data_IF_552972557699
#
_entry.id   IF_552972557699
#
_cell.length_a   1.000
_cell.length_b   1.000
_cell.length_c   1.000
_cell.angle_alpha   90.00
_cell.angle_beta   90.00
_cell.angle_gamma   90.00
#
_symmetry.space_group_name_H-M   'P 1'
#
loop_
_entity.id
_entity.type
_entity.pdbx_description
1 polymer ?
#
# COMPACT_ATOMS: atom_id res chain seq x y z
N UNK A 1 -0.06 -71.58 4.08
CA UNK A 1 -1.42 -71.48 4.35
C UNK A 1 -1.71 -71.42 5.55
N UNK A 2 -1.67 -70.15 5.82
CA UNK A 2 -2.91 -69.15 5.56
C UNK A 2 -4.33 -69.97 6.53
N UNK A 3 -4.75 -68.79 7.21
CA UNK A 3 -5.73 -68.58 7.94
C UNK A 3 -5.49 -67.65 9.17
N UNK A 4 -6.20 -67.03 9.87
CA UNK A 4 -7.20 -65.81 9.32
C UNK A 4 -7.66 -64.52 10.51
N UNK A 5 -8.23 -63.47 10.19
CA UNK A 5 -8.93 -62.71 11.05
C UNK A 5 -8.32 -61.39 11.21
N UNK A 6 -9.14 -60.34 10.37
CA UNK A 6 -9.33 -59.21 10.33
C UNK A 6 -10.47 -58.92 11.12
N UNK A 7 -11.06 -57.53 11.79
CA UNK A 7 -10.65 -56.13 11.53
C UNK A 7 -11.09 -55.13 12.57
N UNK A 8 -10.51 -53.84 12.04
CA UNK A 8 -11.75 -52.33 12.52
C UNK A 8 -10.75 -51.76 13.28
N UNK A 9 -11.01 -50.37 12.97
CA UNK A 9 -10.98 -48.74 13.63
C UNK A 9 -11.18 -48.78 14.60
N UNK A 10 -11.26 -47.12 14.73
CA UNK A 10 -10.23 -46.50 15.53
C UNK A 10 -10.16 -45.63 16.98
N UNK A 11 -8.79 -45.98 17.84
CA UNK A 11 -8.97 -45.30 19.12
C UNK A 11 -8.38 -43.59 19.36
N UNK A 12 -9.80 -43.08 18.98
CA UNK A 12 -9.36 -41.43 19.39
C UNK A 12 -8.67 -40.91 20.06
N UNK A 13 -7.89 -40.31 20.28
CA UNK A 13 -6.73 -39.94 20.92
C UNK A 13 -7.66 -38.20 21.60
N UNK A 14 -8.70 -38.61 22.55
CA UNK A 14 -9.51 -37.19 23.01
C UNK A 14 -7.77 -36.40 23.59
N UNK A 15 -8.94 -35.04 22.90
CA UNK A 15 -8.18 -33.61 22.97
C UNK A 15 -8.40 -33.02 24.24
N UNK A 16 -7.29 -32.66 25.04
CA UNK A 16 -7.51 -31.99 26.29
C UNK A 16 -8.63 -30.72 26.35
N UNK A 17 -9.57 -30.55 27.26
CA UNK A 17 -10.21 -29.37 26.63
C UNK A 17 -10.04 -28.18 27.19
N UNK A 18 -10.04 -27.49 26.09
CA UNK A 18 -9.73 -26.08 25.92
C UNK A 18 -9.98 -25.00 27.50
N UNK A 19 -8.87 -24.06 27.60
CA UNK A 19 -9.07 -23.34 28.92
C UNK A 19 -10.39 -21.93 28.65
N UNK A 20 -11.10 -21.78 29.26
CA UNK A 20 -11.89 -20.34 28.93
C UNK A 20 -11.95 -19.11 28.30
N UNK A 21 -12.29 -18.85 27.72
CA UNK A 21 -11.93 -17.79 26.58
C UNK A 21 -11.62 -16.32 27.81
N UNK A 22 -10.43 -15.90 28.05
CA UNK A 22 -10.36 -15.03 28.46
C UNK A 22 -10.31 -13.57 27.34
N UNK A 23 -11.74 -13.43 27.95
CA UNK A 23 -11.34 -11.69 26.94
C UNK A 23 -10.07 -11.13 26.08
N UNK A 24 -9.99 -10.53 24.99
CA UNK A 24 -9.12 -9.69 25.39
C UNK A 24 -9.34 -8.42 25.81
N UNK A 25 -8.07 -7.85 26.82
CA UNK A 25 -8.77 -6.67 27.70
C UNK A 25 -9.19 -5.36 26.72
N UNK A 26 -10.40 -5.28 27.01
CA UNK A 26 -11.09 -4.00 26.62
C UNK A 26 -10.02 -2.75 26.69
N UNK A 27 -10.08 -2.06 25.06
CA UNK A 27 -9.42 -0.61 24.66
C UNK A 27 -8.49 -0.06 25.93
N UNK A 28 -7.22 0.13 25.74
CA UNK A 28 -6.42 0.59 25.64
C UNK A 28 -6.76 1.99 24.60
N UNK A 29 -7.78 2.48 24.32
CA UNK A 29 -7.23 4.02 23.09
C UNK A 29 -7.00 4.73 24.05
N UNK A 30 -5.74 4.79 24.09
CA UNK A 30 -4.64 5.82 24.15
C UNK A 30 -5.42 6.75 22.94
N UNK A 31 -5.48 7.96 22.90
CA UNK A 31 -5.59 8.78 22.14
C UNK A 31 -4.40 9.40 21.36
N UNK A 32 -3.40 8.37 20.44
CA UNK A 32 -2.45 8.59 19.38
C UNK A 32 -3.19 9.39 18.60
N UNK A 33 -2.47 10.93 18.91
CA UNK A 33 -2.98 11.62 17.94
C UNK A 33 -3.07 11.95 16.48
N UNK A 34 -3.24 10.46 15.82
CA UNK A 34 -2.49 10.08 14.63
C UNK A 34 -3.84 8.85 14.50
N UNK A 35 -4.65 8.61 12.78
CA UNK A 35 -5.23 7.85 13.04
C UNK A 35 -4.91 6.99 12.66
N UNK A 36 -5.64 5.63 12.59
CA UNK A 36 -4.61 4.36 12.05
C UNK A 36 -4.25 4.37 10.54
N UNK A 37 -3.36 3.92 10.09
CA UNK A 37 -3.09 4.24 8.90
C UNK A 37 -4.14 3.77 7.46
N UNK A 38 -4.77 2.69 8.36
CA UNK A 38 -5.75 1.95 7.62
C UNK A 38 -6.98 2.70 7.28
N UNK A 39 -7.67 3.44 8.41
CA UNK A 39 -8.58 3.95 8.43
C UNK A 39 -8.19 5.71 8.07
N UNK A 40 -7.35 6.07 7.86
CA UNK A 40 -6.56 7.04 6.94
C UNK A 40 -6.39 6.62 5.72
N UNK A 41 -6.02 5.74 5.62
CA UNK A 41 -6.43 5.74 3.74
C UNK A 41 -7.93 5.56 3.46
N UNK A 42 -8.83 4.56 3.91
CA UNK A 42 -10.15 4.83 4.06
C UNK A 42 -10.70 6.11 3.94
N UNK A 43 -10.43 6.99 4.59
CA UNK A 43 -11.04 8.00 5.02
C UNK A 43 -10.44 8.95 3.46
N UNK A 44 -9.39 8.69 3.09
CA UNK A 44 -8.71 9.67 1.87
C UNK A 44 -9.78 8.92 0.66
N UNK A 45 -10.14 8.04 0.54
CA UNK A 45 -10.51 7.18 -0.33
C UNK A 45 -11.98 6.83 -0.19
N UNK A 46 -12.49 7.45 0.61
CA UNK A 46 -13.92 7.34 0.90
C UNK A 46 -14.38 5.83 0.96
N UNK A 47 -13.90 5.35 1.13
CA UNK A 47 -14.32 3.47 1.44
C UNK A 47 -15.26 3.45 2.45
N UNK A 48 -16.30 2.56 1.94
CA UNK A 48 -17.22 2.62 3.55
C UNK A 48 -16.80 1.68 4.21
N UNK A 49 -17.59 1.47 5.65
CA UNK A 49 -16.74 0.79 6.43
C UNK A 49 -16.93 -0.22 6.60
N UNK A 50 -17.83 -1.24 5.66
CA UNK A 50 -17.88 -2.83 5.27
C UNK A 50 -16.85 -2.99 4.83
N UNK A 51 -16.01 -2.12 3.94
CA UNK A 51 -15.39 -2.48 2.28
C UNK A 51 -13.80 -2.80 3.33
N UNK A 52 -13.13 -3.98 2.30
CA UNK A 52 -12.01 -4.00 3.02
C UNK A 52 -10.92 -2.70 2.53
N UNK A 53 -9.83 -2.22 3.11
CA UNK A 53 -9.01 -0.79 2.76
C UNK A 53 -7.98 -2.05 1.87
N UNK A 54 -7.83 -2.18 0.36
CA UNK A 54 -6.93 -2.92 -0.41
C UNK A 54 -7.24 -2.52 -1.58
N UNK A 55 -6.60 -3.08 -2.53
CA UNK A 55 -6.99 -2.79 -4.07
C UNK A 55 -7.88 -3.22 -4.84
N UNK A 56 -9.25 -3.98 -4.10
CA UNK A 56 -10.20 -4.81 -4.82
C UNK A 56 -11.40 -3.97 -4.21
N UNK A 57 -11.11 -2.78 -3.53
CA UNK A 57 -11.77 -1.23 -3.59
C UNK A 57 -12.08 -0.59 -4.11
N UNK A 58 -11.04 -0.78 -5.46
CA UNK A 58 -11.09 0.17 -6.57
C UNK A 58 -11.60 -0.35 -7.29
N UNK A 59 -12.70 0.06 -8.39
CA UNK A 59 -13.06 -0.29 -9.69
C UNK A 59 -12.05 -0.55 -10.62
N UNK A 60 -11.79 -1.94 -11.77
CA UNK A 60 -10.43 -1.83 -12.46
C UNK A 60 -11.81 -2.02 -14.13
N UNK A 61 -11.85 -0.56 -14.60
CA UNK A 61 -12.47 -0.82 -15.35
C UNK A 61 -12.15 -1.22 -17.03
N UNK A 62 -10.16 -1.96 -16.53
CA UNK A 62 -9.47 -2.70 -18.06
C UNK A 62 -8.93 -1.54 -18.56
N UNK A 63 -9.15 -0.64 -17.97
CA UNK A 63 -8.20 0.82 -18.19
C UNK A 63 -7.20 1.17 -17.35
N UNK A 64 -6.09 2.85 -17.38
CA UNK A 64 -5.62 3.42 -16.37
C UNK A 64 -6.48 3.56 -15.57
N UNK A 65 -5.91 3.02 -13.88
CA UNK A 65 -7.48 3.63 -13.24
C UNK A 65 -7.00 5.12 -12.73
N UNK A 66 -8.29 5.64 -12.55
CA UNK A 66 -8.33 7.38 -12.51
C UNK A 66 -8.15 7.55 -11.30
N UNK A 67 -7.75 6.59 -10.11
CA UNK A 67 -7.12 6.43 -8.71
C UNK A 67 -5.89 7.33 -9.11
N UNK A 68 -5.51 7.98 -8.16
CA UNK A 68 -3.96 8.36 -8.24
C UNK A 68 -3.21 7.56 -7.85
N UNK A 69 -1.85 7.51 -8.78
CA UNK A 69 -1.09 5.65 -8.27
C UNK A 69 -0.23 5.50 -6.84
N UNK A 70 -0.11 6.93 -6.36
CA UNK A 70 0.38 6.65 -4.50
C UNK A 70 -0.99 6.13 -4.01
N UNK A 71 -2.46 6.49 -4.21
CA UNK A 71 -3.16 5.67 -3.56
C UNK A 71 -3.33 4.47 -3.89
N UNK A 72 -3.11 4.04 -5.25
CA UNK A 72 -2.98 2.67 -5.14
C UNK A 72 -1.94 2.12 -4.55
N UNK A 73 -0.71 2.70 -4.44
CA UNK A 73 0.55 2.18 -3.79
C UNK A 73 0.27 1.95 -2.15
N UNK A 74 -0.69 3.09 -1.66
CA UNK A 74 -1.17 2.67 -0.18
C UNK A 74 -2.01 1.46 -0.12
N UNK A 75 -3.21 1.70 -1.01
CA UNK A 75 -4.16 0.31 -0.96
C UNK A 75 -3.41 -0.72 -1.21
N UNK A 76 -2.28 -1.04 -2.01
CA UNK A 76 -1.20 -2.76 -1.90
C UNK A 76 -0.59 -2.41 -0.35
N UNK A 77 -0.24 -1.32 0.08
CA UNK A 77 0.50 -1.76 1.16
C UNK A 77 -0.31 -2.21 2.50
N UNK A 78 -2.11 -1.34 2.20
CA UNK A 78 -2.64 -1.80 3.00
C UNK A 78 -3.25 -2.88 3.26
N UNK A 79 -3.35 -3.25 1.69
CA UNK A 79 -4.08 -4.50 1.94
C UNK A 79 -3.49 -5.83 1.75
N UNK A 80 -1.99 -5.86 2.00
CA UNK A 80 -0.97 -6.84 2.34
C UNK A 80 -1.07 -7.34 4.26
N UNK A 81 -0.71 -8.81 4.16
CA UNK A 81 -1.22 -9.19 5.75
C UNK A 81 0.23 -8.62 6.55
N UNK A 82 1.07 -8.23 6.39
CA UNK A 82 2.01 -7.45 7.19
C UNK A 82 1.92 -5.99 7.34
N UNK A 83 0.98 -5.04 6.41
CA UNK A 83 0.83 -3.96 6.33
C UNK A 83 2.35 -3.44 5.75
N UNK A 84 2.69 -3.80 5.24
CA UNK A 84 4.10 -4.12 4.46
C UNK A 84 4.46 -4.72 3.37
N UNK A 85 5.19 -4.28 1.99
CA UNK A 85 5.71 -4.81 0.80
C UNK A 85 6.63 -4.58 0.72
N UNK A 86 7.42 -5.44 -0.13
CA UNK A 86 8.25 -4.99 -1.31
C UNK A 86 7.96 -3.88 -2.19
N UNK A 87 9.08 -3.40 -3.02
CA UNK A 87 8.95 -2.61 -4.24
C UNK A 87 7.98 -4.05 -5.32
N UNK A 88 8.91 -5.13 -5.35
CA UNK A 88 8.82 -6.06 -6.29
C UNK A 88 6.75 -6.49 -6.04
N UNK A 89 6.63 -6.77 -4.49
CA UNK A 89 5.42 -6.86 -4.45
C UNK A 89 4.44 -5.74 -4.92
N UNK A 90 4.56 -4.21 -4.66
CA UNK A 90 3.72 -3.42 -5.34
C UNK A 90 3.41 -3.56 -6.61
N UNK A 91 4.34 -4.03 -7.58
CA UNK A 91 4.66 -4.40 -8.55
C UNK A 91 3.21 -5.32 -9.19
N UNK A 92 3.43 -6.15 -8.45
CA UNK A 92 2.98 -7.71 -8.57
C UNK A 92 1.56 -7.37 -7.69
N UNK A 93 1.23 -7.19 -6.86
CA UNK A 93 -0.10 -6.62 -6.23
C UNK A 93 -1.02 -5.58 -6.93
N UNK A 94 -0.36 -4.81 -7.95
CA UNK A 94 -1.06 -3.74 -9.03
C UNK A 94 -1.36 -4.18 -10.28
N UNK A 95 -0.34 -5.41 -10.87
CA UNK A 95 -1.10 -6.53 -11.74
C UNK A 95 -1.88 -7.28 -11.71
N UNK A 96 -1.97 -7.75 -10.37
CA UNK A 96 -2.85 -9.02 -9.89
C UNK A 96 -4.27 -8.46 -9.79
N UNK A 97 -4.05 -7.02 -9.60
CA UNK A 97 -5.69 -6.17 -9.57
C UNK A 97 -6.15 -5.91 -11.02
N UNK A 98 -5.55 -4.58 -11.77
CA UNK A 98 -5.36 -4.17 -12.69
C UNK A 98 -5.12 -4.46 -13.77
N UNK A 99 -6.09 -4.64 -14.85
CA UNK A 99 -5.68 -5.27 -16.64
C UNK A 99 -4.59 -4.38 -17.29
N UNK A 100 -4.80 -3.00 -16.75
CA UNK A 100 -3.79 -1.67 -17.04
C UNK A 100 -1.77 -2.33 -17.45
N UNK A 101 -1.94 -2.51 -16.19
CA UNK A 101 -0.33 -3.14 -15.39
C UNK A 101 -0.08 -4.55 -15.97
N UNK A 102 -0.83 -5.39 -16.40
CA UNK A 102 -0.48 -6.37 -16.87
C UNK A 102 0.07 -6.50 -18.44
N UNK A 103 -1.56 -5.90 -18.43
CA UNK A 103 -1.06 -5.63 -20.39
C UNK A 103 -0.01 -4.83 -20.60
N UNK A 104 0.49 -4.17 -20.00
CA UNK A 104 1.86 -3.35 -20.54
C UNK A 104 3.14 -3.92 -20.88
N UNK A 105 3.94 -3.79 -21.70
CA UNK A 105 5.07 -4.25 -22.19
C UNK A 105 6.46 -3.85 -22.48
N UNK A 106 7.61 -4.33 -22.39
CA UNK A 106 8.90 -3.27 -22.65
C UNK A 106 9.00 -2.15 -21.85
N UNK A 107 8.95 -1.66 -22.76
CA UNK A 107 9.55 0.15 -22.52
C UNK A 107 7.97 0.65 -21.66
N UNK A 108 7.32 0.23 -21.70
CA UNK A 108 5.75 1.00 -20.71
C UNK A 108 5.73 0.04 -19.31
N UNK A 109 6.22 -0.74 -19.42
CA UNK A 109 6.50 -1.23 -18.07
C UNK A 109 7.48 -1.36 -17.14
N UNK A 110 8.75 0.02 -18.06
CA UNK A 110 9.90 0.42 -17.41
C UNK A 110 9.22 1.56 -16.79
N UNK A 111 8.15 2.43 -17.88
CA UNK A 111 7.97 3.71 -17.35
C UNK A 111 6.76 3.57 -15.84
N UNK A 112 5.91 2.67 -15.92
CA UNK A 112 4.74 2.92 -14.74
C UNK A 112 5.52 2.30 -13.48
N UNK A 113 6.68 1.50 -13.56
CA UNK A 113 7.32 0.99 -12.41
C UNK A 113 8.27 2.15 -12.05
N UNK A 114 9.09 3.31 -12.83
CA UNK A 114 9.41 4.13 -12.36
C UNK A 114 8.48 5.49 -11.94
N UNK A 115 7.29 5.06 -12.35
CA UNK A 115 6.03 6.61 -11.69
C UNK A 115 6.29 5.70 -10.59
N UNK A 116 5.91 4.24 -9.89
CA UNK A 116 6.13 3.80 -9.01
C UNK A 116 7.05 4.19 -8.16
N UNK A 117 8.14 3.87 -8.30
CA UNK A 117 9.30 4.26 -7.41
C UNK A 117 9.68 5.60 -7.05
N UNK A 118 9.20 6.29 -8.05
CA UNK A 118 9.10 8.25 -8.30
C UNK A 118 7.97 8.32 -6.52
N UNK A 119 6.86 7.89 -6.89
CA UNK A 119 5.83 7.98 -6.28
C UNK A 119 6.33 7.54 -4.44
N UNK A 120 6.78 6.44 -4.72
CA UNK A 120 7.45 5.85 -2.86
C UNK A 120 8.43 6.96 -2.42
N UNK A 121 9.52 7.41 -3.58
CA UNK A 121 10.99 8.31 -3.08
C UNK A 121 9.68 9.87 -2.94
N UNK A 122 8.67 10.26 -3.60
CA UNK A 122 8.39 11.66 -3.36
C UNK A 122 7.42 11.80 -2.39
N UNK A 123 6.78 11.07 -1.64
CA UNK A 123 5.41 11.15 -0.60
C UNK A 123 6.03 10.83 0.72
N UNK A 124 5.96 11.78 1.75
CA UNK A 124 6.73 11.16 3.05
C UNK A 124 5.56 10.15 4.00
N UNK A 125 5.05 10.05 3.43
CA UNK A 125 4.15 8.70 4.09
C UNK A 125 4.60 7.43 3.96
N UNK A 126 5.20 7.38 2.84
CA UNK A 126 6.29 6.06 2.40
C UNK A 126 7.34 6.23 3.06
N UNK A 127 7.80 5.09 3.85
CA UNK A 127 8.83 4.51 4.56
C UNK A 127 9.53 3.52 4.16
N UNK A 128 10.79 3.72 3.65
CA UNK A 128 11.68 2.19 3.68
C UNK A 128 12.12 1.79 5.10
N UNK A 129 11.56 0.31 5.50
CA UNK A 129 12.25 -0.25 6.66
C UNK A 129 13.29 -1.83 6.00
N UNK A 130 14.26 -1.53 7.25
CA UNK A 130 15.48 -1.99 6.56
C UNK A 130 14.86 -3.76 6.76
N UNK A 131 15.22 -4.60 6.60
CA UNK A 131 15.13 -6.06 6.39
C UNK A 131 16.09 -6.68 7.74
N UNK A 132 15.72 -7.36 8.69
CA UNK A 132 16.25 -7.93 9.43
C UNK A 132 17.50 -8.78 8.49
N UNK A 133 18.40 -8.85 9.41
CA UNK A 133 19.73 -9.32 8.42
C UNK A 133 19.63 -10.68 8.53
N UNK A 134 18.70 -11.86 9.25
CA UNK A 134 18.35 -12.99 8.27
C UNK A 134 17.55 -13.00 7.25
N UNK A 135 16.76 -12.28 6.76
CA UNK A 135 16.33 -12.32 5.58
C UNK A 135 16.81 -12.28 4.74
N UNK A 136 16.92 -13.38 3.53
CA UNK A 136 18.08 -13.68 2.52
C UNK A 136 17.16 -13.26 1.06
N UNK A 137 16.22 -12.13 1.26
CA UNK A 137 15.41 -11.45 0.34
C UNK A 137 16.11 -10.49 -0.38
N UNK A 138 15.20 -9.93 -1.87
CA UNK A 138 16.30 -8.49 -2.49
C UNK A 138 15.00 -7.48 -2.09
N UNK A 139 15.59 -6.30 -1.74
CA UNK A 139 15.10 -4.99 -1.78
C UNK A 139 14.57 -4.76 0.15
N UNK A 140 14.35 -3.46 0.61
CA UNK A 140 13.80 -2.76 1.56
C UNK A 140 11.96 -3.14 1.53
N UNK A 141 11.52 -3.14 2.63
CA UNK A 141 10.45 -3.34 2.99
C UNK A 141 9.48 -2.00 2.94
N UNK A 142 8.42 -2.02 2.47
CA UNK A 142 7.77 -0.07 2.54
C UNK A 142 6.69 -0.31 3.13
N UNK A 143 6.44 0.27 4.25
CA UNK A 143 5.35 0.51 5.07
C UNK A 143 5.09 2.39 5.00
N UNK A 144 3.48 2.08 5.41
CA UNK A 144 2.37 3.85 5.23
C UNK A 144 3.23 4.36 6.89
N UNK A 145 3.84 5.32 6.99
CA UNK A 145 3.70 6.36 8.06
C UNK A 145 3.15 7.03 8.18
N UNK A 146 1.70 7.40 8.89
CA UNK A 146 0.90 8.93 8.84
C UNK A 146 1.41 9.77 9.71
N UNK A 147 2.62 9.66 10.50
CA UNK A 147 3.41 10.54 11.48
C UNK A 147 4.14 11.67 10.51
N UNK A 148 4.51 10.96 9.41
CA UNK A 148 5.43 11.69 8.64
C UNK A 148 4.42 12.76 7.94
N UNK A 149 3.52 13.08 8.18
CA UNK A 149 2.59 13.87 7.65
C UNK A 149 2.03 13.63 5.98
N UNK A 150 0.95 14.53 5.62
CA UNK A 150 0.40 14.24 4.79
C UNK A 150 1.78 15.79 3.56
N UNK A 151 2.17 15.03 2.81
CA UNK A 151 3.49 16.47 1.97
C UNK A 151 4.30 14.78 0.93
N UNK A 152 5.06 16.31 0.79
CA UNK A 152 6.31 16.08 -0.44
C UNK A 152 7.72 15.85 0.51
N UNK A 153 7.89 14.49 0.38
CA UNK A 153 9.76 14.72 1.29
C UNK A 153 10.35 15.59 1.09
N UNK A 154 10.61 16.72 0.11
CA UNK A 154 11.38 17.82 -0.42
C UNK A 154 10.52 19.04 -0.45
N UNK A 155 10.97 19.64 0.14
CA UNK A 155 10.12 21.17 0.55
C UNK A 155 10.54 21.73 -1.31
N UNK A 156 9.70 22.00 -2.61
CA UNK A 156 9.82 22.62 -3.54
C UNK A 156 9.74 24.31 -3.18
N UNK A 157 11.39 24.56 -2.83
CA UNK A 157 11.41 25.90 -2.81
C UNK A 157 11.53 26.14 -4.39
N UNK A 158 10.06 26.48 -4.66
CA UNK A 158 10.06 27.26 -5.85
C UNK A 158 10.23 28.48 -5.39
N UNK A 159 11.67 29.15 -6.14
CA UNK A 159 12.65 30.52 -6.04
C UNK A 159 11.20 31.12 -7.51
N UNK A 160 10.57 32.04 -7.02
CA UNK A 160 9.95 33.02 -7.77
C UNK A 160 10.73 34.13 -8.73
N UNK A 161 11.38 33.31 -9.42
CA UNK A 161 12.36 34.03 -10.79
C UNK A 161 11.40 34.61 -11.63
N UNK A 162 10.87 36.26 -10.56
CA UNK A 162 10.22 37.29 -11.26
C UNK A 162 10.61 37.03 -12.87
N UNK A 163 9.49 36.40 -13.61
CA UNK A 163 9.25 37.28 -15.06
C UNK A 163 9.11 39.04 -14.92
N UNK A 164 10.63 39.40 -15.23
CA UNK A 164 9.69 40.83 -15.03
C UNK A 164 9.65 41.24 -16.57
N UNK A 165 8.49 40.91 -17.15
CA UNK A 165 7.81 41.40 -18.20
C UNK A 165 8.15 42.94 -18.19
N UNK A 166 8.79 43.20 -19.10
CA UNK A 166 8.84 44.38 -19.44
C UNK A 166 7.91 44.62 -20.64
N UNK A 167 7.55 45.53 -20.08
CA UNK A 167 6.08 46.37 -20.76
C UNK A 167 7.03 48.02 -21.12
N UNK A 168 7.24 47.50 -22.59
CA UNK A 168 7.94 49.10 -23.07
C UNK A 168 6.33 49.54 -23.80
N UNK A 169 6.06 51.09 -23.08
CA UNK A 169 5.14 52.37 -23.38
C UNK A 169 5.19 52.40 -24.81
N UNK A 170 3.84 52.04 -25.51
CA UNK A 170 4.31 52.77 -27.09
C UNK A 170 3.67 54.41 -26.37
N UNK A 171 4.72 55.16 -26.70
CA UNK A 171 4.52 56.57 -26.59
C UNK A 171 3.99 57.15 -27.78
N UNK A 172 2.62 57.46 -27.92
CA UNK A 172 1.65 58.37 -29.26
C UNK A 172 2.26 59.46 -28.41
N UNK A 173 2.99 60.51 -29.88
CA UNK A 173 2.73 61.93 -29.95
C UNK A 173 3.09 62.55 -31.23
N UNK A 174 2.62 63.05 -31.90
CA UNK A 174 2.23 64.17 -32.70
C UNK A 174 3.07 63.97 -33.86
#
# INVERSE_FOLDING_TARGET
MAEELLPSLPQQSASPPSPPATLPPTTSHEPLDFPDPIEYVREQLCIPLGLPVNLWSVPDDGLRPATALHLLVRLAICGSEKRMLTLQGIYEALQERFAFFRSTNGHDTVAWQGSVRHAMSLYRIFVNRERDMGDKGRGSYWTIDIRNGEGYTRDRKRAATGIQKQTARIKMSR
#
